data_IF_856562935697
#
_entry.id   IF_856562935697
#
_cell.length_a   1.000
_cell.length_b   1.000
_cell.length_c   1.000
_cell.angle_alpha   90.00
_cell.angle_beta   90.00
_cell.angle_gamma   90.00
#
_symmetry.space_group_name_H-M   'P 1'
#
loop_
_entity.id
_entity.type
_entity.pdbx_description
1 polymer ?
#
# COMPACT_ATOMS: atom_id res chain seq x y z
N UNK A 1 -6.25 0.12 -7.73
CA UNK A 1 -7.50 1.89 -8.13
C UNK A 1 -8.62 1.84 -7.75
N UNK A 2 -9.32 1.21 -8.33
CA UNK A 2 -10.65 1.18 -8.60
C UNK A 2 -11.39 1.29 -6.54
N UNK A 3 -10.93 0.07 -6.16
CA UNK A 3 -11.18 -0.66 -4.69
C UNK A 3 -10.67 0.53 -3.82
N UNK A 4 -9.34 1.09 -4.14
CA UNK A 4 -8.59 2.35 -3.38
C UNK A 4 -9.88 3.52 -2.84
N UNK A 5 -10.13 3.97 -4.53
CA UNK A 5 -10.79 5.07 -4.91
C UNK A 5 -12.50 4.96 -4.52
N UNK A 6 -13.36 3.50 -4.51
CA UNK A 6 -14.37 3.89 -4.22
C UNK A 6 -14.19 3.96 -2.32
N UNK A 7 -13.19 3.18 -1.95
CA UNK A 7 -13.24 3.69 -0.02
C UNK A 7 -12.92 4.87 0.65
N UNK A 8 -11.97 5.76 -0.61
CA UNK A 8 -11.68 6.93 0.02
C UNK A 8 -12.71 7.75 -0.24
N UNK A 9 -13.79 7.56 -1.17
CA UNK A 9 -15.09 8.52 -1.93
C UNK A 9 -16.32 7.81 -1.09
N UNK A 10 -16.41 7.09 -0.62
CA UNK A 10 -17.65 5.92 0.35
C UNK A 10 -18.56 6.82 0.77
N UNK A 11 -17.33 7.40 1.88
CA UNK A 11 -18.15 8.21 3.08
C UNK A 11 -18.71 9.54 2.40
N UNK A 12 -18.41 10.23 1.43
CA UNK A 12 -19.26 11.13 0.36
C UNK A 12 -20.51 10.20 0.07
N UNK A 13 -21.15 9.25 -0.07
CA UNK A 13 -22.39 8.51 -0.27
C UNK A 13 -22.33 8.39 -1.60
N UNK A 14 -21.33 8.76 -2.62
CA UNK A 14 -21.05 8.65 -4.00
C UNK A 14 -20.54 7.17 -4.50
N UNK A 15 -21.68 6.17 -4.81
CA UNK A 15 -21.27 4.63 -5.22
C UNK A 15 -20.51 4.91 -6.72
N UNK A 16 -20.78 5.47 -7.19
CA UNK A 16 -19.74 5.94 -8.91
C UNK A 16 -18.45 6.48 -8.67
N UNK A 17 -18.10 6.83 -7.80
CA UNK A 17 -17.07 7.82 -7.36
C UNK A 17 -15.74 7.36 -7.60
N UNK A 18 -15.67 5.80 -7.21
CA UNK A 18 -14.53 4.83 -7.63
C UNK A 18 -14.02 4.74 -9.08
N UNK A 19 -15.16 4.69 -10.04
CA UNK A 19 -15.15 4.63 -11.91
C UNK A 19 -14.60 6.23 -12.56
N UNK A 20 -14.86 7.18 -11.68
CA UNK A 20 -14.72 8.58 -12.02
C UNK A 20 -13.00 8.78 -11.24
N UNK A 21 -12.42 8.50 -10.24
CA UNK A 21 -11.42 8.24 -9.62
C UNK A 21 -10.43 7.42 -10.77
N UNK A 22 -10.77 6.16 -10.85
CA UNK A 22 -10.02 5.52 -12.02
C UNK A 22 -9.80 6.05 -13.18
N UNK A 23 -10.75 6.86 -14.00
CA UNK A 23 -10.71 7.42 -15.12
C UNK A 23 -10.11 8.83 -14.79
N UNK A 24 -9.92 9.87 -13.65
CA UNK A 24 -9.27 10.78 -13.70
C UNK A 24 -7.23 10.22 -13.70
N UNK A 25 -7.56 9.09 -13.07
CA UNK A 25 -6.38 8.53 -12.70
C UNK A 25 -5.45 8.26 -14.04
N UNK A 26 -6.03 7.67 -14.83
CA UNK A 26 -5.87 7.29 -15.73
C UNK A 26 -5.58 8.51 -17.49
N UNK A 27 -6.71 8.93 -17.21
CA UNK A 27 -5.89 10.43 -18.00
C UNK A 27 -4.95 11.23 -17.14
N UNK A 28 -4.57 11.54 -15.89
CA UNK A 28 -3.58 11.84 -15.63
C UNK A 28 -2.30 11.14 -15.74
N UNK A 29 -2.60 10.24 -16.02
CA UNK A 29 -1.12 8.87 -16.51
C UNK A 29 -0.61 9.41 -18.11
N UNK A 30 -1.99 9.54 -18.43
CA UNK A 30 -1.73 9.58 -19.95
C UNK A 30 -0.97 11.04 -20.26
N UNK A 31 -1.45 12.07 -19.84
CA UNK A 31 -1.03 13.53 -20.06
C UNK A 31 0.25 13.65 -18.92
N UNK A 32 0.40 12.79 -18.39
CA UNK A 32 1.61 13.04 -17.45
C UNK A 32 3.04 12.52 -17.70
N UNK A 33 2.65 11.84 -18.81
CA UNK A 33 3.87 10.88 -19.77
C UNK A 33 4.92 12.02 -20.52
N UNK A 34 4.86 13.13 -20.29
CA UNK A 34 5.57 14.37 -20.99
C UNK A 34 7.09 14.41 -20.36
N UNK A 35 7.22 14.43 -18.97
CA UNK A 35 8.02 14.14 -17.98
C UNK A 35 8.90 13.05 -17.81
N UNK A 36 10.21 13.30 -18.30
CA UNK A 36 11.08 11.69 -18.17
C UNK A 36 10.79 11.17 -16.90
N UNK A 37 10.77 12.11 -15.52
CA UNK A 37 10.96 11.60 -14.49
C UNK A 37 9.46 11.47 -13.67
N UNK A 38 8.48 11.82 -14.31
CA UNK A 38 7.12 11.65 -13.96
C UNK A 38 6.79 9.91 -13.70
N UNK A 39 6.11 9.81 -12.45
CA UNK A 39 5.72 8.14 -12.32
C UNK A 39 5.21 7.62 -13.49
N UNK A 40 4.36 8.35 -14.07
CA UNK A 40 3.65 7.81 -15.63
C UNK A 40 4.37 7.01 -16.76
N UNK A 41 5.86 8.55 -16.79
CA UNK A 41 6.75 7.65 -17.52
C UNK A 41 7.60 6.31 -17.14
N UNK A 42 7.36 6.25 -16.00
CA UNK A 42 7.75 5.01 -15.51
C UNK A 42 6.98 4.26 -15.35
N UNK A 43 5.93 4.48 -15.28
CA UNK A 43 4.93 3.15 -15.54
C UNK A 43 4.76 2.68 -17.08
N UNK A 44 4.69 3.61 -18.19
CA UNK A 44 4.41 3.52 -19.44
C UNK A 44 6.13 2.87 -20.15
N UNK A 45 7.04 3.62 -20.23
CA UNK A 45 8.37 3.40 -20.82
C UNK A 45 9.54 2.65 -19.61
N UNK A 46 9.40 2.38 -18.84
CA UNK A 46 10.19 1.71 -17.89
C UNK A 46 9.24 1.02 -16.86
N UNK A 47 8.58 -0.17 -16.89
CA UNK A 47 7.71 -1.05 -16.18
C UNK A 47 8.13 -2.09 -16.10
N UNK A 48 9.63 -2.57 -16.79
CA UNK A 48 10.64 -3.73 -16.55
C UNK A 48 11.33 -2.99 -15.30
N UNK A 49 11.48 -1.92 -14.56
CA UNK A 49 12.72 -1.37 -13.61
C UNK A 49 11.48 -1.52 -12.64
N UNK A 50 11.95 -2.31 -11.95
CA UNK A 50 11.22 -2.74 -10.62
C UNK A 50 11.06 -1.22 -9.99
N UNK A 51 11.49 -0.05 -10.23
CA UNK A 51 10.90 0.94 -9.44
C UNK A 51 9.92 1.27 -9.80
N UNK A 52 9.73 1.28 -11.27
CA UNK A 52 8.26 1.61 -12.22
C UNK A 52 7.19 0.76 -11.22
N UNK A 53 6.97 -0.55 -11.57
CA UNK A 53 6.01 -1.18 -10.39
C UNK A 53 5.93 -1.24 -9.18
N UNK A 54 6.75 -1.00 -8.44
CA UNK A 54 6.99 -0.45 -6.79
C UNK A 54 5.55 0.36 -6.98
N UNK A 55 6.08 1.71 -7.52
CA UNK A 55 5.29 2.88 -7.48
C UNK A 55 3.75 2.81 -7.72
N UNK A 56 3.56 1.92 -8.60
CA UNK A 56 2.27 1.65 -10.00
C UNK A 56 1.73 0.77 -8.51
N UNK A 57 2.02 -0.75 -8.48
CA UNK A 57 1.17 -1.37 -7.33
C UNK A 57 1.46 -1.62 -6.30
N UNK A 58 2.77 -1.53 -5.44
CA UNK A 58 3.43 -1.89 -4.38
C UNK A 58 2.63 -0.63 -3.48
N UNK A 59 3.13 0.71 -3.43
CA UNK A 59 2.57 1.60 -3.40
C UNK A 59 0.95 1.52 -2.60
N UNK A 60 0.16 1.60 -3.66
CA UNK A 60 -1.23 1.58 -3.69
C UNK A 60 -1.93 0.51 -2.84
N UNK A 61 -1.12 -0.90 -3.11
CA UNK A 61 -1.48 -2.32 -2.56
C UNK A 61 -1.15 -2.03 -1.11
N UNK A 62 -0.03 -1.12 -0.53
CA UNK A 62 0.43 -1.19 1.16
C UNK A 62 -0.43 -0.13 1.60
N UNK A 63 -1.23 0.88 0.91
CA UNK A 63 -1.68 1.54 1.38
C UNK A 63 -3.37 0.93 1.67
N UNK A 64 -4.09 0.16 0.47
CA UNK A 64 -5.36 0.07 0.74
C UNK A 64 -4.98 -1.29 1.68
N UNK A 65 -4.29 -2.28 1.94
CA UNK A 65 -4.57 -3.33 2.94
C UNK A 65 -3.42 -2.79 3.97
N UNK A 66 -2.89 -1.98 4.05
CA UNK A 66 -2.48 -1.60 5.07
C UNK A 66 -3.71 -0.41 5.96
N UNK A 67 -4.33 0.25 5.45
CA UNK A 67 -5.46 0.96 6.38
C UNK A 67 -6.66 -0.12 6.37
N UNK A 68 -6.78 -1.25 5.83
CA UNK A 68 -7.81 -2.76 5.74
C UNK A 68 -7.69 -3.12 6.92
N UNK A 69 -6.41 -3.67 7.28
CA UNK A 69 -5.96 -4.74 8.39
C UNK A 69 -5.92 -3.66 9.75
N UNK A 70 -4.89 -2.18 9.49
CA UNK A 70 -5.50 -1.30 10.94
C UNK A 70 -6.46 -1.27 11.10
N UNK A 71 -7.85 -0.48 10.30
CA UNK A 71 -8.84 -0.67 10.65
C UNK A 71 -10.14 -1.87 11.49
N UNK A 72 -8.84 -3.19 10.46
CA UNK A 72 -9.94 -4.47 11.21
C UNK A 72 -9.15 -4.57 13.06
N UNK A 73 -8.17 -4.10 12.99
CA UNK A 73 -7.34 -4.18 13.85
C UNK A 73 -7.99 -3.17 15.21
N UNK A 74 -8.25 -2.04 14.64
CA UNK A 74 -8.65 -1.01 15.49
C UNK A 74 -10.40 -1.10 15.88
N UNK A 75 -11.05 -1.60 14.72
CA UNK A 75 -12.71 -1.79 15.12
C UNK A 75 -13.03 -3.51 14.94
N UNK A 76 -12.95 -3.57 15.86
CA UNK A 76 -12.99 -5.52 16.21
C UNK A 76 -14.25 -5.42 16.32
N UNK A 77 -15.30 -4.88 16.43
CA UNK A 77 -16.72 -4.95 16.42
C UNK A 77 -17.20 -5.14 15.35
N UNK A 78 -16.52 -4.90 14.23
CA UNK A 78 -17.35 -4.80 12.85
C UNK A 78 -16.62 -5.81 12.13
N UNK A 79 -14.82 -6.36 12.40
CA UNK A 79 -14.19 -7.53 11.81
C UNK A 79 -14.38 -9.06 12.55
N UNK A 80 -14.26 -9.95 11.46
CA UNK A 80 -14.24 -11.29 12.56
C UNK A 80 -12.71 -11.40 12.46
N UNK A 81 -12.31 -12.04 13.77
CA UNK A 81 -10.83 -12.67 13.87
C UNK A 81 -10.18 -13.34 12.48
N UNK A 82 -10.85 -14.44 11.86
CA UNK A 82 -10.59 -14.44 10.67
C UNK A 82 -10.45 -13.82 9.54
N UNK A 83 -11.32 -12.55 9.58
CA UNK A 83 -11.20 -11.19 8.33
C UNK A 83 -9.71 -10.89 8.35
N UNK A 84 -9.22 -9.98 9.78
CA UNK A 84 -8.65 -9.30 10.46
C UNK A 84 -7.12 -10.30 10.23
N UNK A 85 -7.04 -11.47 10.51
CA UNK A 85 -5.86 -12.23 10.07
C UNK A 85 -5.67 -12.35 8.81
N UNK A 86 -7.02 -12.57 7.88
CA UNK A 86 -6.62 -12.60 6.28
C UNK A 86 -5.93 -11.24 6.01
N UNK A 87 -6.74 -10.44 6.69
CA UNK A 87 -6.05 -8.83 5.91
C UNK A 87 -4.18 -8.28 6.13
N UNK A 88 -4.12 -9.00 7.49
CA UNK A 88 -2.67 -8.96 7.48
C UNK A 88 -1.66 -10.24 7.09
N UNK A 89 -2.25 -11.33 6.28
CA UNK A 89 -1.58 -12.42 5.74
C UNK A 89 -1.44 -11.77 4.37
N UNK A 90 -2.55 -10.91 3.59
CA UNK A 90 -2.26 -10.16 2.46
C UNK A 90 -1.73 -9.14 2.43
N UNK A 91 -1.06 -8.67 3.42
CA UNK A 91 -0.91 -7.16 3.74
C UNK A 91 0.84 -7.85 3.79
N UNK A 92 1.41 -8.76 4.51
CA UNK A 92 2.46 -9.49 4.38
C UNK A 92 2.71 -9.98 3.37
N UNK A 93 2.35 -11.10 2.45
CA UNK A 93 2.55 -11.05 1.24
C UNK A 93 2.73 -9.91 0.48
N UNK A 94 1.85 -9.22 0.58
CA UNK A 94 2.11 -8.32 -0.42
C UNK A 94 3.75 -6.90 -0.24
N UNK A 95 3.70 -7.08 0.94
CA UNK A 95 5.22 -6.58 1.28
C UNK A 95 6.43 -7.59 1.24
N UNK A 96 6.17 -8.96 1.24
CA UNK A 96 6.94 -9.71 0.71
C UNK A 96 7.19 -9.49 -1.07
N UNK A 97 6.33 -9.47 -1.83
CA UNK A 97 6.09 -9.01 -3.29
C UNK A 97 6.89 -7.78 -3.42
N UNK A 98 6.70 -6.81 -2.83
CA UNK A 98 7.58 -5.22 -3.20
C UNK A 98 8.89 -5.48 -2.55
N UNK A 99 9.66 -6.76 -1.67
CA UNK A 99 10.76 -6.69 -2.01
C UNK A 99 11.26 -7.42 -3.20
N UNK A 100 10.73 -7.89 -4.09
CA UNK A 100 11.48 -8.65 -4.96
C UNK A 100 11.19 -7.81 -6.52
N UNK A 101 10.39 -6.28 -6.54
CA UNK A 101 10.03 -5.33 -7.21
C UNK A 101 11.33 -4.15 -7.20
N UNK A 102 12.69 -5.11 -6.22
CA UNK A 102 14.04 -4.26 -6.54
C UNK A 102 14.39 -3.02 -5.13
N UNK A 103 15.74 -3.18 -4.57
CA UNK A 103 16.42 -1.83 -3.47
C UNK A 103 15.02 -1.09 -3.35
N UNK A 104 14.63 -0.32 -3.82
CA UNK A 104 13.36 0.53 -3.73
C UNK A 104 12.37 0.47 -3.45
N UNK A 105 11.63 -1.11 -3.69
CA UNK A 105 10.39 -1.61 -2.85
C UNK A 105 10.67 -2.04 -1.38
N UNK A 106 12.23 -3.23 -1.50
CA UNK A 106 13.10 -3.43 -0.15
C UNK A 106 12.82 -2.65 0.94
N UNK A 107 13.02 -1.22 0.54
CA UNK A 107 13.44 -0.43 2.40
C UNK A 107 12.14 0.57 1.92
N UNK A 108 11.40 1.27 1.05
CA UNK A 108 10.69 1.60 1.00
C UNK A 108 9.15 1.57 1.43
N UNK A 109 9.02 0.16 1.21
CA UNK A 109 7.93 -0.24 1.75
C UNK A 109 7.85 -0.63 2.95
N UNK A 110 8.39 -1.04 4.13
CA UNK A 110 8.17 -1.39 5.49
C UNK A 110 8.24 0.69 5.66
N UNK A 111 9.03 1.82 5.22
CA UNK A 111 8.77 2.65 5.88
C UNK A 111 7.43 3.69 5.64
N UNK A 112 7.03 3.40 4.50
CA UNK A 112 5.52 3.60 4.03
C UNK A 112 4.52 3.13 4.51
N UNK A 113 4.56 1.62 5.45
CA UNK A 113 3.94 1.09 5.98
C UNK A 113 3.85 1.34 7.47
N UNK A 114 5.30 2.09 7.95
CA UNK A 114 5.11 2.28 9.28
C UNK A 114 4.71 4.04 9.79
N UNK A 115 5.09 4.64 8.45
CA UNK A 115 4.32 5.82 8.27
C UNK A 115 2.70 6.13 8.52
N UNK A 116 1.66 5.10 7.94
CA UNK A 116 0.81 4.71 7.30
C UNK A 116 0.40 4.63 9.08
N UNK A 117 0.86 3.15 9.76
CA UNK A 117 0.63 2.82 11.41
C UNK A 117 0.65 4.17 12.16
N UNK A 118 1.59 5.06 12.20
CA UNK A 118 1.70 6.46 12.60
C UNK A 118 0.08 6.85 12.99
N UNK A 119 0.04 7.48 11.26
CA UNK A 119 -1.06 8.58 10.84
C UNK A 119 -1.94 7.63 11.84
N UNK A 120 -2.23 6.60 11.49
CA UNK A 120 -3.60 5.61 11.48
C UNK A 120 -3.56 5.70 13.51
N UNK A 121 -2.78 5.52 14.27
CA UNK A 121 -2.39 5.28 15.55
C UNK A 121 -2.79 6.43 16.04
N UNK A 122 -1.97 7.68 15.41
CA UNK A 122 -2.71 9.19 16.01
C UNK A 122 -4.08 9.60 16.43
N UNK A 123 -4.97 9.17 14.52
CA UNK A 123 -6.19 9.29 13.78
C UNK A 123 -7.03 8.39 15.29
N UNK A 124 -7.08 7.33 15.45
CA UNK A 124 -7.49 6.34 16.24
C UNK A 124 -7.17 6.28 17.80
N UNK A 125 -6.54 6.92 18.13
CA UNK A 125 -5.52 7.26 19.63
C UNK A 125 -5.82 5.68 20.17
N UNK A 126 -5.39 4.46 19.31
CA UNK A 126 -4.90 3.08 19.46
C UNK A 126 -3.60 2.34 18.82
N UNK A 127 -2.70 2.12 19.98
CA UNK A 127 -1.40 1.43 19.17
C UNK A 127 -1.16 0.27 18.91
N UNK A 128 -2.60 -0.22 19.40
CA UNK A 128 -2.36 -1.96 18.59
C UNK A 128 -1.87 -2.45 17.42
N UNK A 129 -2.12 -1.49 16.87
CA UNK A 129 -1.39 -1.67 15.20
C UNK A 129 0.12 -1.70 15.07
N UNK A 130 0.79 -1.41 15.73
CA UNK A 130 2.15 -1.68 16.14
C UNK A 130 2.82 -2.74 15.55
N UNK A 131 2.43 -3.79 16.80
CA UNK A 131 2.63 -4.91 17.27
C UNK A 131 2.80 -5.77 15.49
N UNK A 132 1.81 -6.24 15.01
CA UNK A 132 1.36 -7.03 13.71
C UNK A 132 2.29 -6.11 13.04
N UNK A 133 2.45 -4.65 12.80
CA UNK A 133 2.88 -3.89 11.66
C UNK A 133 4.37 -4.72 11.53
N UNK A 134 4.84 -4.48 12.95
CA UNK A 134 6.28 -4.80 12.90
C UNK A 134 6.79 -6.24 12.12
N UNK A 135 5.48 -7.20 13.35
CA UNK A 135 5.73 -8.83 12.49
C UNK A 135 5.74 -8.74 10.80
N UNK A 136 4.88 -8.50 10.22
CA UNK A 136 4.92 -8.34 8.41
C UNK A 136 6.21 -7.23 7.68
N UNK A 137 6.86 -6.66 8.45
CA UNK A 137 8.05 -6.10 8.08
C UNK A 137 9.26 -7.03 8.53
N UNK A 138 9.03 -8.07 9.17
CA UNK A 138 10.12 -8.92 9.43
C UNK A 138 11.01 -9.44 8.71
N UNK A 139 10.41 -10.34 7.65
CA UNK A 139 10.53 -10.80 6.60
C UNK A 139 11.64 -10.04 5.60
N UNK A 140 11.04 -9.27 5.09
CA UNK A 140 11.69 -7.82 4.76
C UNK A 140 13.09 -6.98 4.81
N UNK A 141 12.89 -6.79 6.50
CA UNK A 141 14.14 -6.95 7.27
C UNK A 141 15.29 -8.20 7.28
N UNK A 142 15.20 -9.27 7.62
CA UNK A 142 15.83 -10.46 7.22
C UNK A 142 16.56 -10.29 5.64
N UNK A 143 15.83 -10.23 4.67
CA UNK A 143 16.46 -9.83 3.16
C UNK A 143 17.08 -8.75 3.10
N UNK A 144 16.77 -7.40 3.81
CA UNK A 144 17.99 -6.13 3.70
C UNK A 144 19.41 -6.59 4.63
N UNK A 145 19.09 -7.38 5.80
CA UNK A 145 20.04 -8.06 6.09
C UNK A 145 21.24 -8.76 5.68
N UNK A 146 20.65 -9.59 4.64
CA UNK A 146 21.22 -10.75 3.78
C UNK A 146 21.56 -9.80 2.46
N UNK A 147 20.96 -8.87 2.46
CA UNK A 147 21.37 -8.19 1.09
C UNK A 147 22.61 -7.27 1.29
N UNK A 148 23.10 -7.19 2.91
CA UNK A 148 24.28 -6.13 2.76
C UNK A 148 25.29 -6.97 3.33
N UNK A 149 24.87 -8.27 3.79
CA UNK A 149 26.01 -9.33 3.82
C UNK A 149 27.02 -9.74 3.08
#
# INVERSE_FOLDING_TARGET
>A
YYQLGKRMLQKEGKQQAGGKFLCCLALLHMIGNYYVFSPENFLVTRIWQGKGMFVALGIPYIWYFGCLALEATYEKQVYTRRERLSCWILLAAGMLACSFMGETGLYLAPFLLGCLVLAMSIVYRKWQGILPTVLCCLPEATLAVLYLL
#
